data_IF_052635463144
#
_entry.id   IF_052635463144
#
_cell.length_a   1.000
_cell.length_b   1.000
_cell.length_c   1.000
_cell.angle_alpha   90.00
_cell.angle_beta   90.00
_cell.angle_gamma   90.00
#
_symmetry.space_group_name_H-M   'P 1'
#
loop_
_entity.id
_entity.type
_entity.pdbx_description
1 polymer ?
#
# COMPACT_ATOMS: atom_id res chain seq x y z
N UNK A 1 1.14 -14.77 10.48
CA UNK A 1 1.27 -14.54 8.69
C UNK A 1 1.75 -13.73 8.64
N UNK A 2 0.80 -12.67 9.03
CA UNK A 2 0.79 -11.35 7.74
C UNK A 2 1.79 -10.15 7.99
N UNK A 3 3.14 -10.73 8.84
CA UNK A 3 4.65 -9.70 9.12
C UNK A 3 5.16 -10.51 8.19
N UNK A 4 5.52 -11.94 7.79
CA UNK A 4 6.21 -12.83 6.58
C UNK A 4 6.24 -11.77 5.37
N UNK A 5 4.57 -12.09 4.60
CA UNK A 5 4.27 -11.51 3.94
C UNK A 5 4.46 -9.71 3.60
N UNK A 6 4.51 -9.21 4.61
CA UNK A 6 5.01 -7.64 4.65
C UNK A 6 6.61 -7.37 4.60
N UNK A 7 6.97 -8.58 4.97
CA UNK A 7 8.44 -8.33 5.00
C UNK A 7 8.94 -8.86 3.91
N UNK A 8 8.22 -9.79 3.27
CA UNK A 8 8.78 -10.40 1.76
C UNK A 8 8.07 -9.23 0.95
N UNK A 9 7.25 -8.43 0.70
CA UNK A 9 6.97 -7.32 -0.22
C UNK A 9 7.91 -6.30 -0.01
N UNK A 10 8.43 -6.02 1.25
CA UNK A 10 9.49 -5.10 1.63
C UNK A 10 11.13 -5.49 1.03
N UNK A 11 10.52 -6.81 0.68
CA UNK A 11 12.39 -7.20 0.63
C UNK A 11 12.35 -7.56 -1.61
N UNK A 12 11.14 -7.75 -1.78
CA UNK A 12 11.17 -7.80 -3.20
C UNK A 12 11.56 -6.87 -4.70
N UNK A 13 11.59 -5.19 -4.39
CA UNK A 13 12.48 -4.47 -4.68
C UNK A 13 13.65 -4.20 -4.47
N UNK A 14 14.08 -4.99 -3.84
CA UNK A 14 15.81 -4.96 -3.71
C UNK A 14 16.08 -6.29 -5.03
N UNK A 15 15.18 -7.79 -4.93
CA UNK A 15 15.87 -8.85 -5.29
C UNK A 15 15.28 -8.28 -6.70
N UNK A 16 14.47 -7.98 -7.83
CA UNK A 16 14.07 -7.08 -8.73
C UNK A 16 15.34 -6.58 -8.97
N UNK A 17 15.99 -5.54 -8.08
CA UNK A 17 16.98 -4.91 -8.80
C UNK A 17 18.40 -5.77 -8.95
N UNK A 18 18.31 -6.71 -8.08
CA UNK A 18 18.85 -7.85 -8.37
C UNK A 18 19.19 -8.54 -9.98
N UNK A 19 18.10 -8.91 -9.54
CA UNK A 19 17.60 -9.82 -11.29
C UNK A 19 17.56 -8.87 -12.52
N UNK A 20 17.79 -7.52 -12.44
CA UNK A 20 17.87 -6.78 -13.36
C UNK A 20 19.00 -6.52 -13.96
N UNK A 21 20.21 -6.81 -12.84
CA UNK A 21 21.39 -6.29 -13.31
C UNK A 21 22.15 -8.05 -13.69
N UNK A 22 21.63 -8.79 -13.57
CA UNK A 22 21.99 -10.03 -13.81
C UNK A 22 21.17 -10.93 -14.68
N UNK A 23 20.04 -10.05 -15.61
CA UNK A 23 19.23 -11.04 -16.44
C UNK A 23 20.14 -10.55 -18.29
N UNK A 24 20.48 -12.46 -18.66
CA UNK A 24 20.75 -12.28 -19.79
C UNK A 24 19.72 -12.00 -21.33
N UNK A 25 20.02 -10.45 -21.56
CA UNK A 25 18.88 -9.54 -22.65
C UNK A 25 19.11 -10.46 -23.62
N UNK A 26 19.57 -11.21 -24.27
CA UNK A 26 19.98 -12.29 -25.27
C UNK A 26 18.79 -13.55 -25.25
N UNK A 27 18.48 -13.72 -23.76
CA UNK A 27 17.40 -14.78 -24.10
C UNK A 27 16.06 -14.34 -23.18
N UNK A 28 15.22 -14.12 -24.62
CA UNK A 28 13.99 -13.62 -24.45
C UNK A 28 13.01 -14.57 -23.53
N UNK A 29 13.31 -15.35 -23.10
CA UNK A 29 12.93 -16.30 -21.59
C UNK A 29 12.74 -15.57 -20.55
N UNK A 30 14.06 -15.34 -20.59
CA UNK A 30 14.68 -14.06 -19.14
C UNK A 30 14.24 -13.02 -18.84
N UNK A 31 13.99 -11.97 -20.25
CA UNK A 31 13.81 -10.72 -19.84
C UNK A 31 11.45 -10.95 -19.80
N UNK A 32 10.78 -11.80 -20.70
CA UNK A 32 9.55 -12.05 -20.47
C UNK A 32 9.50 -12.24 -18.79
N UNK A 33 10.09 -13.10 -18.09
CA UNK A 33 9.91 -13.71 -16.98
C UNK A 33 10.15 -12.45 -15.56
N UNK A 34 11.63 -11.50 -15.87
CA UNK A 34 11.30 -10.81 -14.89
C UNK A 34 10.20 -9.64 -15.59
N UNK A 35 10.13 -9.23 -16.50
CA UNK A 35 8.87 -7.92 -16.84
C UNK A 35 7.53 -8.71 -16.28
N UNK A 36 7.19 -9.89 -16.40
CA UNK A 36 6.25 -10.42 -15.89
C UNK A 36 6.39 -10.24 -14.45
N UNK A 37 7.19 -10.67 -13.50
CA UNK A 37 7.30 -10.19 -12.38
C UNK A 37 7.25 -9.02 -11.67
N UNK A 38 7.88 -8.17 -12.44
CA UNK A 38 7.74 -6.75 -12.26
C UNK A 38 6.56 -6.24 -12.63
N UNK A 39 5.63 -6.34 -13.88
CA UNK A 39 4.49 -6.11 -13.23
C UNK A 39 3.79 -7.06 -11.97
N UNK A 40 3.55 -7.95 -12.16
CA UNK A 40 3.11 -8.95 -10.92
C UNK A 40 3.23 -8.10 -9.59
N UNK A 41 4.50 -7.72 -9.07
CA UNK A 41 4.77 -6.60 -8.28
C UNK A 41 4.18 -5.55 -8.05
N UNK A 42 4.40 -4.42 -8.71
CA UNK A 42 3.27 -3.83 -9.34
C UNK A 42 1.91 -3.32 -9.07
N UNK A 43 1.11 -4.82 -9.10
CA UNK A 43 -0.29 -5.09 -9.26
C UNK A 43 -0.03 -5.15 -7.91
N UNK A 44 0.67 -5.73 -7.07
CA UNK A 44 0.19 -5.71 -5.95
C UNK A 44 0.31 -4.82 -4.93
N UNK A 45 1.20 -4.06 -5.15
CA UNK A 45 1.36 -2.80 -4.57
C UNK A 45 0.56 -1.62 -4.97
N UNK A 46 -0.38 -2.01 -5.92
CA UNK A 46 -1.64 -0.93 -6.31
C UNK A 46 -2.45 -1.50 -5.30
N UNK A 47 -2.55 -3.10 -5.76
CA UNK A 47 -3.90 -3.45 -4.61
C UNK A 47 -3.70 -3.12 -3.46
N UNK A 48 -2.42 -3.46 -2.70
CA UNK A 48 -2.32 -2.73 -1.23
C UNK A 48 -3.02 -1.11 -1.08
N UNK A 49 -2.36 -0.58 -1.99
CA UNK A 49 -2.92 0.75 -2.14
C UNK A 49 -4.30 1.36 -2.08
N UNK A 50 -4.90 0.40 -2.76
CA UNK A 50 -6.68 0.71 -3.09
C UNK A 50 -7.57 0.15 -2.29
N UNK A 51 -6.48 -1.24 -1.35
CA UNK A 51 -7.23 -1.81 -0.12
C UNK A 51 -7.41 -0.67 1.33
N UNK A 52 -6.08 -0.18 0.90
CA UNK A 52 -6.03 0.70 2.15
C UNK A 52 -6.74 2.46 2.05
N UNK A 53 -7.26 2.71 0.85
CA UNK A 53 -7.79 3.85 0.69
C UNK A 53 -9.09 3.36 0.78
N UNK A 54 -9.79 2.10 0.24
CA UNK A 54 -10.87 1.45 0.44
C UNK A 54 -11.22 1.16 2.36
N UNK A 55 -10.14 1.10 2.65
CA UNK A 55 -10.37 0.86 4.72
C UNK A 55 -10.59 2.11 4.86
N UNK A 56 -9.80 3.33 4.74
CA UNK A 56 -10.02 4.77 5.18
C UNK A 56 -11.57 5.26 4.90
N UNK A 57 -11.91 5.13 3.27
CA UNK A 57 -13.06 5.46 2.97
C UNK A 57 -14.79 4.79 3.60
N UNK A 58 -13.80 3.70 4.35
CA UNK A 58 -15.04 2.61 5.14
C UNK A 58 -14.89 3.44 6.79
N UNK A 59 -14.02 3.49 6.98
CA UNK A 59 -13.88 4.40 8.59
C UNK A 59 -14.39 5.89 8.63
N UNK A 60 -14.27 6.66 7.66
CA UNK A 60 -14.35 7.85 7.65
C UNK A 60 -16.04 8.20 7.20
N UNK A 61 -16.83 6.92 6.14
CA UNK A 61 -18.22 7.40 6.09
C UNK A 61 -18.81 6.22 6.74
N UNK A 62 -18.49 5.99 7.79
CA UNK A 62 -19.08 5.14 8.83
C UNK A 62 -19.54 5.94 10.07
N UNK A 63 -20.84 6.08 10.01
CA UNK A 63 -21.88 7.30 11.13
C UNK A 63 -21.47 7.39 12.29
N UNK A 64 -20.56 6.19 12.74
CA UNK A 64 -19.91 6.19 14.14
C UNK A 64 -18.81 6.79 14.15
N UNK A 65 -18.03 6.98 13.15
CA UNK A 65 -16.58 8.41 13.11
C UNK A 65 -17.18 9.45 13.73
N UNK A 66 -18.22 10.33 12.73
CA UNK A 66 -19.11 11.05 13.73
C UNK A 66 -19.70 11.36 15.16
N UNK A 67 -19.82 10.49 15.74
CA UNK A 67 -20.17 10.07 16.54
C UNK A 67 -19.05 9.73 17.85
N UNK A 68 -17.65 9.29 17.68
CA UNK A 68 -16.83 9.37 18.67
C UNK A 68 -16.39 10.43 19.76
N UNK A 69 -16.58 10.28 20.94
CA UNK A 69 -16.38 11.32 21.88
C UNK A 69 -15.58 11.75 21.52
N UNK A 70 -14.10 11.57 21.44
CA UNK A 70 -12.70 12.27 21.32
C UNK A 70 -12.93 13.23 19.39
N UNK A 71 -13.51 12.65 18.68
CA UNK A 71 -13.58 13.53 17.24
C UNK A 71 -14.53 14.84 17.91
N UNK A 72 -15.91 14.63 18.47
CA UNK A 72 -16.66 15.94 19.26
C UNK A 72 -15.93 16.64 20.14
N UNK A 73 -15.06 15.72 20.57
CA UNK A 73 -14.28 17.47 21.71
C UNK A 73 -13.32 17.82 21.27
N UNK A 74 -12.30 17.00 19.67
CA UNK A 74 -11.57 17.86 18.83
C UNK A 74 -12.71 18.67 18.07
N UNK A 75 -13.57 19.17 17.69
CA UNK A 75 -14.20 19.91 17.13
C UNK A 75 -15.07 20.76 17.62
N UNK A 76 -15.19 20.54 19.08
CA UNK A 76 -15.55 21.67 20.57
C UNK A 76 -14.61 22.53 20.67
N UNK A 77 -13.00 21.77 20.69
CA UNK A 77 -11.91 22.89 20.82
C UNK A 77 -11.53 23.72 20.00
N UNK A 78 -11.94 23.03 19.10
CA UNK A 78 -11.66 24.21 17.18
C UNK A 78 -12.55 25.55 17.41
N UNK A 79 -13.89 24.83 17.53
CA UNK A 79 -14.93 26.03 17.76
C UNK A 79 -14.58 27.02 18.93
N UNK A 80 -14.05 26.76 20.06
CA UNK A 80 -13.98 27.79 21.27
C UNK A 80 -12.71 28.29 20.78
N UNK A 81 -11.54 27.82 19.83
CA UNK A 81 -10.25 28.98 19.28
C UNK A 81 -10.39 29.54 18.59
N UNK A 82 -11.65 29.26 17.55
CA UNK A 82 -11.87 30.51 16.47
C UNK A 82 -12.79 31.22 16.50
N UNK A 83 -13.06 31.74 18.01
CA UNK A 83 -14.00 32.83 18.78
C UNK A 83 -12.97 33.61 19.49
#
# INVERSE_FOLDING_TARGET
MALLIQKIIKFMPAILLFMLIFVDRNNTTHVIGFLFLLFLYTFILIARILYAKKVWHKEFNDKNYANDENIIKMQDLIEKFDK
#
